data_IF_412253697465
#
_entry.id   IF_412253697465
#
_cell.length_a   1.000
_cell.length_b   1.000
_cell.length_c   1.000
_cell.angle_alpha   90.00
_cell.angle_beta   90.00
_cell.angle_gamma   90.00
#
_symmetry.space_group_name_H-M   'P 1'
#
loop_
_entity.id
_entity.type
_entity.pdbx_description
1 polymer ?
#
# COMPACT_ATOMS: atom_id res chain seq x y z
N UNK A 1 -16.20 -14.49 -0.43
CA UNK A 1 -15.51 -13.94 0.76
C UNK A 1 -14.54 -15.56 1.85
N UNK A 2 -14.98 -16.49 1.41
CA UNK A 2 -14.99 -17.44 1.97
C UNK A 2 -13.35 -17.77 1.89
N UNK A 3 -12.58 -18.29 0.74
CA UNK A 3 -11.34 -19.05 0.77
C UNK A 3 -10.13 -18.70 1.68
N UNK A 4 -10.05 -16.88 2.02
CA UNK A 4 -8.97 -16.06 2.57
C UNK A 4 -9.37 -16.71 4.14
N UNK A 5 -10.29 -16.41 4.31
CA UNK A 5 -10.20 -16.79 6.23
C UNK A 5 -9.52 -18.09 6.44
N UNK A 6 -9.75 -19.05 5.22
CA UNK A 6 -9.34 -20.60 5.73
C UNK A 6 -8.21 -20.29 5.42
N UNK A 7 -7.23 -19.68 5.03
CA UNK A 7 -6.00 -19.39 4.61
C UNK A 7 -5.59 -18.95 5.57
N UNK A 8 -5.97 -17.66 6.26
CA UNK A 8 -5.75 -16.79 7.51
C UNK A 8 -5.57 -18.09 8.49
N UNK A 9 -6.24 -18.98 9.43
CA UNK A 9 -6.48 -20.04 10.03
C UNK A 9 -5.16 -20.41 9.95
N UNK A 10 -5.20 -21.53 9.31
CA UNK A 10 -3.79 -22.58 8.28
C UNK A 10 -2.32 -21.67 8.52
N UNK A 11 -2.25 -20.61 8.49
CA UNK A 11 -0.64 -19.77 8.73
C UNK A 11 -0.77 -20.08 10.53
N UNK A 12 -2.03 -19.56 11.14
CA UNK A 12 -2.15 -19.34 12.75
C UNK A 12 -1.83 -20.91 13.05
N UNK A 13 -2.78 -21.98 12.93
CA UNK A 13 -1.90 -23.11 13.41
C UNK A 13 -0.45 -23.69 12.91
N UNK A 14 0.21 -23.05 11.93
CA UNK A 14 1.73 -23.95 11.93
C UNK A 14 2.69 -22.84 12.86
N UNK A 15 2.40 -21.84 13.43
CA UNK A 15 3.25 -20.72 14.20
C UNK A 15 2.83 -21.10 15.85
N UNK A 16 2.15 -22.27 16.20
CA UNK A 16 1.53 -22.75 17.22
C UNK A 16 2.33 -23.82 17.49
N UNK A 17 2.44 -24.73 16.56
CA UNK A 17 3.79 -25.93 16.41
C UNK A 17 4.82 -26.01 16.88
N UNK A 18 5.24 -24.85 16.56
CA UNK A 18 7.30 -24.83 17.20
C UNK A 18 7.44 -24.02 18.14
N UNK A 19 6.35 -23.96 19.12
CA UNK A 19 7.05 -23.50 20.63
C UNK A 19 6.80 -24.34 21.63
N UNK A 20 7.71 -25.89 22.13
CA UNK A 20 7.60 -26.62 23.38
C UNK A 20 9.38 -26.62 22.75
N UNK A 21 10.02 -26.14 24.04
CA UNK A 21 11.56 -26.44 24.32
C UNK A 21 11.09 -27.35 25.16
N UNK A 22 12.60 -28.36 25.40
CA UNK A 22 13.14 -29.60 26.70
C UNK A 22 13.04 -30.48 25.45
N UNK A 23 14.74 -31.24 25.62
CA UNK A 23 15.66 -31.32 26.97
C UNK A 23 17.12 -31.59 26.07
N UNK A 24 18.22 -30.91 26.19
CA UNK A 24 19.59 -31.45 25.69
C UNK A 24 21.00 -31.23 26.88
N UNK A 25 20.32 -31.46 28.16
CA UNK A 25 20.98 -31.39 29.61
C UNK A 25 21.82 -32.80 30.07
N UNK A 26 21.49 -33.71 28.96
CA UNK A 26 22.07 -35.10 29.86
C UNK A 26 22.75 -35.60 29.05
N UNK A 27 24.25 -35.26 28.19
CA UNK A 27 25.13 -35.90 27.72
C UNK A 27 26.66 -35.55 28.28
N UNK A 28 26.87 -34.71 28.88
CA UNK A 28 28.00 -34.26 30.27
C UNK A 28 28.21 -34.53 31.25
N UNK A 29 28.15 -35.46 31.58
CA UNK A 29 27.95 -35.86 33.17
C UNK A 29 28.97 -37.38 33.43
N UNK A 30 29.44 -38.13 32.37
CA UNK A 30 29.81 -39.63 32.26
C UNK A 30 31.63 -39.57 32.14
N UNK A 31 32.20 -38.72 31.51
CA UNK A 31 33.62 -38.65 31.40
C UNK A 31 34.70 -38.68 32.55
N UNK A 32 34.63 -38.58 33.25
CA UNK A 32 35.34 -37.98 34.58
C UNK A 32 35.12 -39.36 36.00
N UNK A 33 35.32 -40.51 36.11
CA UNK A 33 35.87 -40.71 37.06
C UNK A 33 36.96 -41.94 36.88
N UNK A 34 37.60 -42.50 36.87
CA UNK A 34 38.51 -43.65 37.42
C UNK A 34 40.02 -43.78 37.41
N UNK A 35 40.72 -43.11 38.09
CA UNK A 35 42.00 -43.88 38.24
C UNK A 35 42.07 -45.21 38.92
N UNK A 36 43.17 -46.23 39.18
CA UNK A 36 43.77 -46.48 39.58
C UNK A 36 45.54 -46.55 39.55
N UNK A 37 46.78 -46.81 39.99
CA UNK A 37 47.56 -46.72 40.16
C UNK A 37 48.57 -48.52 39.70
N UNK A 38 49.64 -48.19 39.44
CA UNK A 38 50.60 -49.25 40.15
C UNK A 38 51.15 -50.42 38.79
N UNK A 39 52.33 -50.90 38.33
CA UNK A 39 53.69 -51.29 38.58
C UNK A 39 53.61 -51.97 37.24
N UNK A 40 55.15 -51.48 36.64
CA UNK A 40 56.38 -52.90 35.25
C UNK A 40 56.45 -53.77 35.80
N UNK A 41 56.98 -54.66 35.45
CA UNK A 41 57.84 -55.04 34.42
C UNK A 41 57.57 -55.93 33.19
N UNK A 42 58.41 -55.66 32.36
CA UNK A 42 59.03 -56.67 30.84
C UNK A 42 58.83 -57.17 29.66
N UNK A 43 59.12 -57.07 28.44
CA UNK A 43 59.51 -57.89 27.72
C UNK A 43 58.75 -58.81 27.04
N UNK A 44 57.97 -59.01 25.58
CA UNK A 44 58.89 -59.52 24.44
C UNK A 44 57.91 -58.82 22.90
N UNK A 45 58.75 -58.81 22.11
CA UNK A 45 58.47 -59.01 20.73
C UNK A 45 57.40 -60.12 20.39
N UNK A 46 56.31 -59.52 19.56
CA UNK A 46 56.16 -59.56 18.60
C UNK A 46 55.19 -59.48 17.20
N UNK A 47 55.80 -59.36 15.94
CA UNK A 47 54.87 -58.96 14.76
C UNK A 47 53.41 -59.50 14.54
N UNK A 48 52.55 -58.96 14.24
CA UNK A 48 51.62 -58.96 13.30
C UNK A 48 50.27 -58.49 14.18
N UNK A 49 49.44 -57.47 13.98
CA UNK A 49 48.05 -57.79 13.29
C UNK A 49 47.76 -55.86 13.21
N UNK A 50 47.03 -56.11 11.59
CA UNK A 50 45.75 -55.42 11.43
C UNK A 50 45.91 -54.06 11.18
N UNK A 51 45.92 -53.32 9.82
CA UNK A 51 44.59 -52.59 9.69
C UNK A 51 43.37 -52.60 10.02
N UNK A 52 43.63 -51.83 11.48
CA UNK A 52 42.57 -52.07 12.20
C UNK A 52 42.82 -50.05 12.75
N UNK A 53 42.11 -49.34 12.12
CA UNK A 53 42.21 -47.69 12.67
C UNK A 53 41.71 -47.83 14.12
N UNK A 54 42.75 -46.53 14.82
CA UNK A 54 43.11 -46.70 15.69
C UNK A 54 41.39 -45.63 16.36
N UNK A 55 41.07 -46.39 17.50
CA UNK A 55 39.23 -45.84 17.66
C UNK A 55 39.62 -44.74 18.02
N UNK A 56 40.92 -43.68 18.53
CA UNK A 56 40.65 -42.73 19.16
C UNK A 56 41.12 -41.70 17.91
N UNK A 57 41.63 -42.46 17.02
CA UNK A 57 41.33 -41.39 15.54
C UNK A 57 40.02 -41.15 15.21
N UNK A 58 39.57 -42.63 14.71
CA UNK A 58 37.85 -42.23 14.15
C UNK A 58 37.13 -41.40 15.35
N UNK A 59 36.78 -41.61 16.56
CA UNK A 59 36.55 -40.74 17.48
C UNK A 59 36.75 -39.30 17.14
N UNK A 60 38.01 -39.00 17.03
CA UNK A 60 38.72 -37.41 17.13
C UNK A 60 37.92 -36.73 15.84
N UNK A 61 37.91 -37.81 14.73
CA UNK A 61 37.37 -37.52 13.42
C UNK A 61 35.96 -37.28 13.22
N UNK A 62 35.05 -37.77 13.92
CA UNK A 62 33.97 -38.59 14.40
C UNK A 62 33.31 -36.81 15.22
N UNK A 63 34.77 -36.41 15.87
CA UNK A 63 34.01 -35.09 17.00
C UNK A 63 34.30 -33.81 16.03
N UNK A 64 35.04 -34.33 14.93
CA UNK A 64 35.51 -32.74 14.16
C UNK A 64 34.16 -32.50 13.78
N UNK A 65 33.82 -34.04 12.37
CA UNK A 65 32.80 -33.70 11.53
C UNK A 65 31.19 -33.10 12.71
N UNK A 66 31.56 -33.69 13.63
CA UNK A 66 30.21 -33.57 14.17
C UNK A 66 30.11 -31.88 14.69
N UNK A 67 31.63 -31.35 15.22
CA UNK A 67 31.46 -29.63 15.11
C UNK A 67 31.44 -28.96 13.94
N UNK A 68 32.01 -29.67 13.03
CA UNK A 68 31.60 -29.01 11.19
C UNK A 68 30.10 -28.69 11.13
N UNK A 69 29.55 -29.89 11.10
CA UNK A 69 27.90 -29.61 10.72
C UNK A 69 27.30 -29.21 12.27
N UNK A 70 27.25 -29.22 13.00
CA UNK A 70 26.66 -28.54 14.10
C UNK A 70 27.07 -26.68 13.56
N UNK A 71 28.36 -26.55 13.07
CA UNK A 71 28.53 -25.34 12.43
C UNK A 71 27.67 -24.95 11.66
N UNK A 72 27.50 -25.69 10.58
CA UNK A 72 26.95 -25.50 9.27
C UNK A 72 24.68 -25.56 9.71
N UNK A 73 24.49 -26.17 10.24
CA UNK A 73 23.57 -26.01 10.96
C UNK A 73 22.69 -25.08 11.79
N UNK A 74 23.78 -24.07 12.88
CA UNK A 74 23.58 -22.52 12.92
C UNK A 74 23.72 -21.88 11.92
N UNK A 75 24.80 -22.12 10.57
CA UNK A 75 25.25 -20.94 10.02
C UNK A 75 23.53 -21.11 8.86
N UNK A 76 22.64 -22.24 8.69
CA UNK A 76 21.72 -22.35 8.13
C UNK A 76 20.85 -21.33 8.47
N UNK A 77 20.77 -21.68 10.05
CA UNK A 77 19.22 -21.93 10.82
C UNK A 77 19.75 -19.76 10.64
N UNK A 78 20.93 -19.34 10.71
CA UNK A 78 20.74 -17.96 10.85
C UNK A 78 20.55 -17.45 9.74
N UNK A 79 20.95 -18.06 8.19
CA UNK A 79 20.60 -17.39 6.71
C UNK A 79 19.12 -17.77 6.66
N UNK A 80 18.47 -18.81 7.56
CA UNK A 80 17.09 -19.04 6.69
C UNK A 80 15.76 -17.95 7.77
N UNK A 81 16.72 -16.88 8.71
CA UNK A 81 15.93 -16.01 9.43
C UNK A 81 16.20 -15.11 8.80
N UNK A 82 17.22 -14.91 8.19
CA UNK A 82 17.73 -13.86 7.47
C UNK A 82 16.74 -13.63 6.01
N UNK A 83 16.40 -14.82 5.52
CA UNK A 83 15.66 -14.74 4.28
C UNK A 83 14.13 -15.29 4.47
N UNK A 84 13.86 -15.27 6.02
CA UNK A 84 12.51 -15.21 6.67
C UNK A 84 12.15 -13.60 6.68
N UNK A 85 12.65 -12.82 7.29
CA UNK A 85 12.67 -11.62 7.42
C UNK A 85 12.79 -10.73 6.23
N UNK A 86 13.63 -10.67 5.05
CA UNK A 86 13.39 -10.83 3.61
C UNK A 86 12.00 -10.61 3.44
N UNK A 87 11.94 -12.13 3.41
CA UNK A 87 9.96 -12.33 2.39
C UNK A 87 9.40 -11.55 2.75
N UNK A 88 9.43 -11.25 4.81
CA UNK A 88 7.96 -10.75 5.61
C UNK A 88 7.77 -9.19 5.24
N UNK A 89 8.99 -8.82 4.89
CA UNK A 89 8.79 -7.06 4.27
C UNK A 89 8.63 -6.98 3.21
N UNK A 90 9.00 -7.83 2.25
CA UNK A 90 8.48 -7.77 0.73
C UNK A 90 7.31 -8.24 1.08
N UNK A 91 6.61 -9.05 1.61
CA UNK A 91 5.46 -9.92 1.89
C UNK A 91 4.27 -8.15 2.48
N UNK A 92 4.93 -7.67 3.36
CA UNK A 92 4.39 -6.36 4.29
C UNK A 92 4.73 -5.35 2.57
N UNK A 93 5.86 -4.76 1.83
CA UNK A 93 5.74 -3.98 1.63
C UNK A 93 4.50 -4.14 0.03
N UNK A 94 4.47 -5.68 -0.30
CA UNK A 94 3.17 -6.15 -1.39
C UNK A 94 1.94 -5.77 -1.17
N UNK A 95 1.72 -6.15 0.70
CA UNK A 95 0.40 -5.57 0.64
C UNK A 95 0.13 -4.65 0.98
N UNK A 96 1.31 -3.47 1.80
CA UNK A 96 0.60 -2.08 1.45
C UNK A 96 0.36 -1.53 0.33
N UNK A 97 1.53 -2.49 -0.66
CA UNK A 97 1.35 -1.72 -2.57
C UNK A 97 -0.28 -2.47 -2.74
N UNK A 98 -0.68 -3.48 -2.30
CA UNK A 98 -2.43 -3.92 -3.09
C UNK A 98 -3.00 -3.27 -2.12
N UNK A 99 -2.64 -2.56 -1.11
CA UNK A 99 -3.91 -1.87 0.05
C UNK A 99 -4.01 -0.47 -0.04
N UNK A 100 -3.13 0.58 -0.74
CA UNK A 100 -2.68 1.56 -1.20
C UNK A 100 -4.45 1.98 -1.92
N UNK A 101 -5.40 2.58 -1.70
CA UNK A 101 -6.36 3.20 -2.46
C UNK A 101 -5.61 4.34 -3.58
N UNK A 102 -5.74 3.69 -5.03
CA UNK A 102 -5.82 5.08 -5.93
C UNK A 102 -7.15 5.46 -5.98
N UNK A 103 -7.26 6.50 -6.00
CA UNK A 103 -8.75 7.57 -6.21
C UNK A 103 -7.63 8.71 -7.18
N UNK A 104 -8.53 8.86 -8.62
CA UNK A 104 -8.41 10.14 -9.18
C UNK A 104 -9.45 10.12 -10.56
N UNK A 105 -9.84 11.63 -10.92
CA UNK A 105 -11.27 11.42 -11.81
C UNK A 105 -11.20 12.91 -12.14
N UNK A 106 -11.40 12.61 -13.37
CA UNK A 106 -11.44 14.17 -14.64
C UNK A 106 -12.58 13.82 -15.27
N UNK A 107 -13.25 14.92 -15.20
CA UNK A 107 -13.77 15.05 -16.07
C UNK A 107 -14.71 16.30 -16.83
N UNK A 108 -15.16 16.39 -17.72
CA UNK A 108 -15.77 17.89 -18.41
C UNK A 108 -17.31 17.54 -18.55
N UNK A 109 -17.74 19.23 -18.83
CA UNK A 109 -19.10 18.99 -18.44
C UNK A 109 -19.94 18.90 -19.15
N UNK A 110 -19.85 18.73 -20.39
CA UNK A 110 -21.02 18.36 -21.39
C UNK A 110 -20.55 16.83 -22.47
N UNK A 111 -21.26 15.95 -22.02
CA UNK A 111 -21.33 14.54 -22.70
C UNK A 111 -20.75 14.51 -24.16
N UNK A 112 -21.28 15.63 -24.80
CA UNK A 112 -21.08 15.90 -26.15
C UNK A 112 -21.85 17.29 -26.85
N UNK A 113 -21.52 17.72 -27.94
CA UNK A 113 -22.17 19.29 -28.51
C UNK A 113 -21.60 20.63 -27.76
N UNK A 114 -21.88 21.51 -27.74
CA UNK A 114 -21.36 22.62 -27.87
C UNK A 114 -22.18 23.72 -27.21
N UNK A 115 -22.50 24.15 -25.82
CA UNK A 115 -23.64 25.61 -25.74
C UNK A 115 -22.77 25.91 -23.77
N UNK A 116 -23.85 27.33 -23.62
CA UNK A 116 -23.69 27.33 -22.57
C UNK A 116 -24.52 26.61 -21.35
N UNK A 117 -24.32 26.72 -20.37
CA UNK A 117 -24.94 25.88 -18.96
C UNK A 117 -25.25 27.28 -17.63
N UNK A 118 -26.03 27.78 -17.62
CA UNK A 118 -26.41 28.57 -17.27
C UNK A 118 -27.29 29.77 -18.04
N UNK A 119 -27.00 30.98 -17.97
CA UNK A 119 -27.27 31.13 -15.99
C UNK A 119 -28.83 31.00 -15.66
N UNK A 120 -28.34 30.42 -14.28
CA UNK A 120 -29.77 30.13 -13.35
C UNK A 120 -30.06 31.16 -12.51
N UNK A 121 -31.44 31.20 -11.86
CA UNK A 121 -31.73 32.25 -10.70
C UNK A 121 -31.01 31.63 -8.83
N UNK A 122 -30.78 30.31 -9.57
CA UNK A 122 -30.07 29.88 -8.18
C UNK A 122 -29.06 29.41 -8.16
N UNK A 123 -28.38 29.10 -7.38
CA UNK A 123 -27.38 28.07 -7.19
C UNK A 123 -27.12 26.91 -7.65
N UNK A 124 -26.73 26.44 -8.74
CA UNK A 124 -27.28 24.78 -9.21
C UNK A 124 -25.69 24.16 -9.53
N UNK A 125 -25.82 22.97 -9.35
CA UNK A 125 -25.21 21.73 -8.71
C UNK A 125 -24.30 21.32 -10.50
N UNK A 126 -23.33 21.66 -10.78
CA UNK A 126 -22.94 21.20 -12.02
C UNK A 126 -22.72 19.82 -11.78
N UNK A 127 -23.40 19.07 -13.19
CA UNK A 127 -22.60 17.69 -13.38
C UNK A 127 -22.16 17.48 -14.37
N UNK A 128 -20.72 17.04 -14.59
CA UNK A 128 -19.62 16.90 -15.31
C UNK A 128 -20.10 15.38 -16.01
N UNK A 129 -20.61 15.20 -16.88
CA UNK A 129 -21.25 13.86 -17.98
C UNK A 129 -19.91 13.37 -18.58
N UNK A 130 -18.59 13.81 -19.23
CA UNK A 130 -18.24 13.42 -19.65
C UNK A 130 -17.24 13.06 -18.84
N UNK A 131 -17.00 12.05 -18.63
CA UNK A 131 -15.49 11.06 -17.34
C UNK A 131 -14.99 10.62 -18.43
N UNK A 132 -13.51 11.18 -18.00
CA UNK A 132 -12.17 10.86 -18.82
C UNK A 132 -11.38 9.79 -18.06
N UNK A 133 -11.26 9.81 -16.38
CA UNK A 133 -11.10 8.88 -16.21
C UNK A 133 -11.77 9.28 -14.31
N UNK A 134 -12.20 7.75 -13.87
CA UNK A 134 -12.43 7.37 -12.66
C UNK A 134 -12.17 6.57 -11.80
N UNK A 135 -10.81 6.56 -11.29
CA UNK A 135 -10.15 4.99 -10.69
C UNK A 135 -10.57 5.52 -9.17
N UNK A 136 -11.23 4.32 -8.96
CA UNK A 136 -11.82 3.75 -7.47
C UNK A 136 -13.04 4.47 -7.97
N UNK A 137 -13.96 5.34 -8.50
CA UNK A 137 -15.18 5.12 -8.83
C UNK A 137 -15.65 5.73 -7.87
N UNK A 138 -15.00 6.74 -7.51
CA UNK A 138 -15.43 8.11 -6.44
C UNK A 138 -16.24 9.44 -6.88
N UNK A 139 -16.11 9.15 -8.06
CA UNK A 139 -17.17 10.27 -8.80
C UNK A 139 -17.94 10.16 -9.24
N UNK A 140 -19.64 10.26 -9.84
CA UNK A 140 -20.55 10.28 -10.09
C UNK A 140 -21.15 11.33 -11.06
N UNK A 141 -21.02 11.07 -12.02
CA UNK A 141 -21.69 11.84 -13.08
C UNK A 141 -23.07 11.79 -13.34
N UNK A 142 -24.14 10.87 -13.01
CA UNK A 142 -25.38 11.26 -12.42
C UNK A 142 -25.71 12.37 -11.86
N UNK A 143 -25.22 12.78 -10.78
CA UNK A 143 -25.33 13.55 -9.70
C UNK A 143 -24.12 14.63 -9.77
N UNK A 144 -22.57 14.74 -9.90
CA UNK A 144 -21.65 15.69 -9.96
C UNK A 144 -21.14 15.34 -9.27
N UNK A 145 -21.46 14.47 -7.91
CA UNK A 145 -20.43 14.35 -6.68
C UNK A 145 -19.21 13.21 -6.46
N UNK A 146 -18.12 13.88 -6.28
CA UNK A 146 -17.34 12.94 -5.64
C UNK A 146 -17.35 12.60 -3.99
N UNK A 147 -17.17 11.40 -3.95
CA UNK A 147 -17.72 10.84 -2.83
C UNK A 147 -16.51 10.45 -1.86
N UNK A 148 -15.77 10.74 -0.69
CA UNK A 148 -14.33 10.11 -0.86
C UNK A 148 -14.30 9.06 0.02
N UNK A 149 -14.16 8.00 -0.62
CA UNK A 149 -14.16 6.29 -0.55
C UNK A 149 -13.02 5.86 0.92
N UNK A 150 -12.04 6.82 1.09
CA UNK A 150 -10.84 6.67 1.97
C UNK A 150 -10.70 7.79 3.09
N UNK A 151 -10.17 7.71 3.70
CA UNK A 151 -10.00 9.00 4.62
C UNK A 151 -8.36 9.71 4.10
N UNK A 152 -8.43 10.67 4.13
CA UNK A 152 -6.78 11.18 3.25
C UNK A 152 -7.18 12.59 2.93
N UNK A 153 -5.92 12.87 2.04
CA UNK A 153 -5.76 14.56 1.70
C UNK A 153 -5.89 14.19 0.61
N UNK A 154 -6.46 14.91 -0.18
CA UNK A 154 -7.08 15.37 -1.32
C UNK A 154 -6.81 16.50 -2.57
N UNK A 155 -6.37 16.55 -3.57
CA UNK A 155 -6.45 17.55 -4.50
C UNK A 155 -7.34 17.69 -5.24
N UNK A 156 -8.07 18.90 -5.44
CA UNK A 156 -9.43 19.47 -6.42
C UNK A 156 -8.83 20.55 -7.28
N UNK A 157 -9.25 20.33 -8.68
CA UNK A 157 -9.02 21.63 -9.36
C UNK A 157 -10.31 21.79 -10.38
N UNK A 158 -10.79 22.81 -10.58
CA UNK A 158 -11.94 23.55 -11.31
C UNK A 158 -11.03 24.41 -12.70
N UNK A 159 -11.58 24.00 -13.69
CA UNK A 159 -11.54 25.17 -14.97
C UNK A 159 -12.66 25.53 -15.38
N UNK A 160 -13.25 26.63 -15.60
CA UNK A 160 -14.89 26.77 -16.40
C UNK A 160 -14.39 28.03 -17.44
N UNK A 161 -14.57 27.64 -19.23
CA UNK A 161 -14.23 28.32 -19.81
C UNK A 161 -16.11 29.44 -20.15
N UNK A 162 -15.45 30.17 -20.52
CA UNK A 162 -16.71 30.86 -20.69
C UNK A 162 -16.96 32.07 -22.18
N UNK A 163 -17.74 32.29 -22.58
CA UNK A 163 -17.34 33.70 -23.04
C UNK A 163 -18.56 34.93 -22.80
N UNK A 164 -17.45 36.04 -23.11
CA UNK A 164 -17.80 36.96 -22.44
C UNK A 164 -19.28 37.39 -22.40
N UNK A 165 -19.96 38.25 -21.73
CA UNK A 165 -21.23 38.69 -21.53
C UNK A 165 -21.53 40.00 -20.99
N UNK A 166 -22.32 41.16 -21.28
CA UNK A 166 -22.56 42.08 -21.00
C UNK A 166 -22.89 41.94 -19.41
N UNK A 167 -23.83 41.02 -18.99
CA UNK A 167 -24.78 41.08 -18.01
C UNK A 167 -24.10 39.36 -16.94
N UNK A 168 -23.77 38.72 -17.43
CA UNK A 168 -22.99 37.34 -16.58
C UNK A 168 -21.63 36.69 -17.12
N UNK A 169 -21.40 36.73 -15.86
CA UNK A 169 -19.65 36.92 -15.78
C UNK A 169 -19.67 34.69 -15.67
N UNK A 170 -18.80 33.98 -15.12
CA UNK A 170 -18.53 33.24 -15.26
C UNK A 170 -17.79 32.09 -13.76
N UNK A 171 -19.00 31.69 -12.87
CA UNK A 171 -18.31 31.83 -11.37
C UNK A 171 -18.72 30.34 -10.77
N UNK A 172 -18.08 29.80 -10.91
CA UNK A 172 -18.06 28.35 -9.88
C UNK A 172 -17.47 27.92 -8.69
N UNK A 173 -17.66 26.98 -7.81
CA UNK A 173 -17.45 27.27 -5.96
C UNK A 173 -17.74 25.97 -6.07
N UNK A 174 -16.75 25.04 -5.61
CA UNK A 174 -16.19 24.05 -4.63
C UNK A 174 -16.84 23.92 -3.51
N UNK A 175 -17.69 23.32 -2.99
CA UNK A 175 -18.51 22.29 -2.58
C UNK A 175 -17.85 21.47 -1.40
N UNK A 176 -17.59 21.66 -0.36
CA UNK A 176 -17.61 20.42 0.44
C UNK A 176 -18.50 20.04 1.67
N UNK A 177 -19.74 19.52 1.51
CA UNK A 177 -20.81 19.24 2.65
C UNK A 177 -21.25 20.27 2.82
N UNK A 178 -21.89 21.04 2.22
CA UNK A 178 -22.64 22.35 2.05
C UNK A 178 -21.86 23.84 2.18
N UNK A 179 -21.15 23.45 2.75
CA UNK A 179 -19.99 24.32 2.92
C UNK A 179 -19.08 24.74 1.58
N UNK A 180 -19.31 25.88 1.07
CA UNK A 180 -18.16 26.39 0.12
C UNK A 180 -16.82 26.90 0.47
N UNK A 181 -15.90 25.97 0.10
CA UNK A 181 -14.51 25.48 0.32
C UNK A 181 -13.73 26.76 -0.68
N UNK A 182 -13.96 27.16 -2.03
CA UNK A 182 -13.20 28.00 -2.86
C UNK A 182 -14.17 28.30 -4.12
N UNK A 183 -13.99 29.78 -4.75
CA UNK A 183 -14.12 29.32 -5.65
C UNK A 183 -13.04 30.24 -6.87
N UNK A 184 -13.52 30.47 -8.48
CA UNK A 184 -13.26 30.99 -8.89
C UNK A 184 -14.53 31.69 -9.60
N UNK A 185 -13.89 33.05 -10.16
CA UNK A 185 -15.14 34.03 -10.53
C UNK A 185 -14.51 34.94 -11.61
N UNK A 186 -14.84 34.94 -12.92
CA UNK A 186 -14.51 36.05 -13.87
C UNK A 186 -15.45 36.71 -14.70
N UNK A 187 -15.44 38.10 -15.13
CA UNK A 187 -16.72 38.65 -15.75
C UNK A 187 -15.71 39.39 -16.78
N UNK A 188 -16.14 39.24 -17.90
CA UNK A 188 -15.87 40.26 -19.17
C UNK A 188 -16.81 40.93 -19.98
N UNK A 189 -17.43 41.95 -20.65
CA UNK A 189 -18.38 42.08 -21.61
C UNK A 189 -18.05 41.31 -23.13
N UNK A 190 -16.77 40.92 -23.02
CA UNK A 190 -16.92 40.36 -24.76
C UNK A 190 -15.52 39.40 -24.62
N UNK A 191 -15.58 38.63 -25.83
CA UNK A 191 -13.87 37.68 -26.35
C UNK A 191 -14.05 36.33 -25.09
N UNK A 192 -12.97 35.80 -25.25
CA UNK A 192 -13.21 34.54 -24.40
C UNK A 192 -12.47 34.55 -22.98
N UNK A 193 -13.46 33.88 -22.29
CA UNK A 193 -12.66 34.03 -20.55
C UNK A 193 -12.51 32.82 -20.07
N UNK A 194 -11.49 32.66 -19.26
CA UNK A 194 -11.58 31.29 -17.86
C UNK A 194 -11.42 31.61 -16.97
N UNK A 195 -12.09 31.04 -16.16
CA UNK A 195 -11.67 31.00 -14.52
C UNK A 195 -11.23 29.43 -13.95
N UNK A 196 -10.67 29.77 -12.95
CA UNK A 196 -9.69 28.39 -12.49
C UNK A 196 -9.12 28.43 -11.13
N UNK A 197 -9.50 27.53 -10.34
CA UNK A 197 -8.98 27.47 -8.69
C UNK A 197 -8.87 25.79 -8.24
N UNK A 198 -8.06 25.85 -6.92
CA UNK A 198 -7.76 24.48 -6.98
C UNK A 198 -7.08 24.31 -5.21
N UNK A 199 -7.44 23.61 -4.80
CA UNK A 199 -7.62 23.28 -3.20
C UNK A 199 -7.10 21.62 -2.93
N UNK A 200 -6.34 21.83 -1.30
CA UNK A 200 -6.06 20.46 -1.11
C UNK A 200 -6.89 20.32 0.26
N UNK A 201 -8.11 19.01 0.63
CA UNK A 201 -8.64 18.95 1.26
C UNK A 201 -8.44 17.84 2.03
N UNK A 202 -8.56 17.87 3.79
CA UNK A 202 -8.63 16.46 4.45
C UNK A 202 -9.98 16.20 4.31
N UNK A 203 -10.15 14.91 3.88
CA UNK A 203 -11.42 14.32 3.78
C UNK A 203 -11.84 13.29 4.95
N UNK A 204 -13.15 12.93 5.27
CA UNK A 204 -13.34 11.14 5.82
C UNK A 204 -13.92 10.99 5.33
N UNK A 205 -13.69 9.88 5.06
CA UNK A 205 -14.79 8.48 4.53
C UNK A 205 -16.43 9.57 4.57
N UNK A 206 -17.05 9.51 3.05
CA UNK A 206 -18.15 9.60 2.45
C UNK A 206 -18.41 11.36 2.62
N UNK A 207 -17.45 12.09 2.81
CA UNK A 207 -17.58 13.44 2.41
C UNK A 207 -17.91 13.65 1.03
N UNK A 208 -18.82 14.47 0.84
CA UNK A 208 -19.19 14.67 -0.45
C UNK A 208 -18.27 15.93 -0.85
N UNK A 209 -17.75 16.10 -2.25
CA UNK A 209 -17.20 17.30 -2.88
C UNK A 209 -17.81 17.21 -4.15
N UNK A 210 -18.23 18.84 -4.45
CA UNK A 210 -19.12 18.92 -5.65
C UNK A 210 -18.61 20.56 -6.68
N UNK A 211 -18.94 20.38 -7.43
CA UNK A 211 -18.74 21.94 -8.25
C UNK A 211 -20.06 22.49 -8.13
N UNK A 212 -20.37 23.45 -7.61
CA UNK A 212 -21.82 24.28 -8.16
C UNK A 212 -21.42 25.69 -8.85
N UNK A 213 -22.52 26.42 -9.83
CA UNK A 213 -22.37 27.47 -10.55
C UNK A 213 -23.50 28.31 -9.56
N UNK A 214 -22.24 29.51 -9.73
CA UNK A 214 -23.47 30.84 -9.26
C UNK A 214 -24.39 31.24 -9.84
N UNK A 215 -25.50 31.67 -9.05
CA UNK A 215 -26.64 32.03 -9.29
C UNK A 215 -25.87 33.35 -10.57
N UNK A 216 -27.25 33.43 -11.38
CA UNK A 216 -26.83 34.33 -12.69
C UNK A 216 -25.24 34.24 -13.31
N UNK A 217 -24.62 33.48 -13.35
CA UNK A 217 -23.26 33.05 -13.54
C UNK A 217 -24.11 31.98 -14.79
N UNK A 218 -22.75 31.68 -15.82
CA UNK A 218 -22.95 30.68 -17.02
C UNK A 218 -21.30 30.42 -17.08
N UNK A 219 -21.75 29.13 -17.77
CA UNK A 219 -19.92 28.40 -18.45
C UNK A 219 -20.23 28.13 -19.76
N UNK A 220 -19.12 27.87 -20.55
CA UNK A 220 -19.11 27.31 -21.67
C UNK A 220 -18.93 25.95 -21.98
N UNK A 221 -19.31 24.89 -22.19
CA UNK A 221 -18.35 23.99 -22.73
C UNK A 221 -18.62 23.11 -24.47
N UNK A 222 -17.84 22.79 -24.85
CA UNK A 222 -17.93 22.05 -26.25
C UNK A 222 -16.91 21.05 -26.52
N UNK A 223 -16.93 20.02 -27.25
CA UNK A 223 -15.91 18.71 -28.17
C UNK A 223 -14.43 19.20 -27.59
N UNK A 224 -13.97 20.26 -27.30
CA UNK A 224 -12.47 20.59 -26.32
C UNK A 224 -12.75 20.73 -25.06
N UNK A 225 -13.42 20.43 -24.48
CA UNK A 225 -13.85 20.03 -22.57
C UNK A 225 -13.10 21.41 -21.68
N UNK A 226 -13.31 22.72 -22.55
CA UNK A 226 -13.54 23.85 -21.70
C UNK A 226 -13.68 23.79 -20.11
N UNK A 227 -14.89 23.19 -19.54
CA UNK A 227 -15.49 23.50 -18.35
C UNK A 227 -14.78 21.55 -17.82
N UNK A 228 -13.78 21.61 -16.54
CA UNK A 228 -13.72 20.76 -15.87
C UNK A 228 -13.51 20.48 -14.69
N UNK A 229 -13.91 19.23 -13.97
CA UNK A 229 -13.51 19.18 -13.13
C UNK A 229 -12.46 17.90 -12.61
N UNK A 230 -11.43 18.12 -11.88
CA UNK A 230 -10.47 16.87 -11.63
C UNK A 230 -10.16 16.80 -9.88
N UNK A 231 -10.31 15.52 -9.75
CA UNK A 231 -9.05 15.44 -8.20
C UNK A 231 -8.50 13.71 -8.41
N UNK A 232 -7.90 14.03 -7.63
CA UNK A 232 -6.97 12.65 -6.80
C UNK A 232 -6.66 13.14 -5.37
N UNK A 233 -6.91 11.72 -4.86
CA UNK A 233 -5.94 11.42 -3.70
C UNK A 233 -4.50 12.05 -3.93
N UNK A 234 -4.03 12.36 -2.51
CA UNK A 234 -2.33 12.26 -2.05
C UNK A 234 -1.61 11.54 -1.35
N UNK A 235 -2.17 11.23 -0.67
CA UNK A 235 -2.38 9.99 0.54
C UNK A 235 -3.50 9.56 1.81
N UNK A 236 -3.58 8.52 1.91
CA UNK A 236 -4.52 7.88 2.92
C UNK A 236 -4.03 8.66 4.23
N UNK A 237 -4.82 8.96 5.26
CA UNK A 237 -4.50 8.98 6.52
C UNK A 237 -4.64 7.87 7.69
#
# INVERSE_FOLDING_TARGET
MEPFLSLLLLICSVSAAQLNTESDSEITAHLLQTEPKGEEPARTLNNQQSCTPDIHAVLREMSATLAGLKYEIRDLQRENEGKTAEVTNFNRRMFFSLTVKKVAFSASLLASGSGHTGPFDTHTTLVFKYVLTNIGNAYNPDTGFFIAPVRGVYHFEIKSGAYGHPSHGSATVLVKNDQNVFAAWEHQTSGTMSSSNGVILSLEVGDVVFVRLWHHTRVYDNEHNHSTFSGHLIFTM
#
